data_IF_204263561133
#
_entry.id   IF_204263561133
#
_cell.length_a   1.000
_cell.length_b   1.000
_cell.length_c   1.000
_cell.angle_alpha   90.00
_cell.angle_beta   90.00
_cell.angle_gamma   90.00
#
_symmetry.space_group_name_H-M   'P 1'
#
loop_
_entity.id
_entity.type
_entity.pdbx_description
1 polymer ?
#
# COMPACT_ATOMS: atom_id res chain seq x y z
N UNK A 1 -18.53 -13.02 -3.41
CA UNK A 1 -17.18 -12.71 -2.86
C UNK A 1 -17.22 -12.89 -1.31
N UNK A 2 -15.73 -13.70 -1.01
CA UNK A 2 -15.41 -14.02 0.35
C UNK A 2 -14.14 -13.24 0.87
N UNK A 3 -14.66 -13.24 2.00
CA UNK A 3 -12.94 -12.74 2.93
C UNK A 3 -12.10 -13.87 3.25
N UNK A 4 -11.25 -14.03 3.01
CA UNK A 4 -9.89 -14.91 3.71
C UNK A 4 -9.81 -14.87 4.72
N UNK A 5 -9.43 -15.08 5.79
CA UNK A 5 -8.78 -14.75 7.22
C UNK A 5 -8.15 -15.99 8.04
N UNK A 6 -6.94 -15.56 8.80
CA UNK A 6 -6.36 -16.60 9.28
C UNK A 6 -5.62 -15.54 10.62
N UNK A 7 -5.74 -16.77 11.67
CA UNK A 7 -5.06 -16.25 12.72
C UNK A 7 -3.84 -16.92 12.70
N UNK A 8 -2.80 -16.53 14.08
CA UNK A 8 -1.59 -17.23 14.32
C UNK A 8 -1.32 -18.92 14.05
N UNK A 9 -2.20 -19.90 14.19
CA UNK A 9 -2.52 -20.94 13.93
C UNK A 9 -2.96 -21.31 12.46
N UNK A 10 -3.22 -20.45 11.44
CA UNK A 10 -3.41 -20.69 9.89
C UNK A 10 -4.72 -20.85 9.78
N UNK A 11 -5.70 -20.75 11.02
CA UNK A 11 -7.40 -21.34 10.42
C UNK A 11 -7.75 -19.98 11.00
N UNK A 12 -9.19 -20.18 9.90
CA UNK A 12 -9.87 -19.35 9.78
C UNK A 12 -11.10 -19.44 11.11
N UNK A 13 -11.25 -20.64 11.81
CA UNK A 13 -12.21 -21.02 12.88
C UNK A 13 -11.57 -21.02 14.21
N UNK A 14 -12.41 -19.61 15.21
CA UNK A 14 -12.26 -19.58 16.58
C UNK A 14 -12.50 -20.62 17.22
N UNK A 15 -11.62 -21.92 17.51
CA UNK A 15 -11.83 -22.64 19.10
C UNK A 15 -12.11 -22.00 20.05
N UNK A 16 -12.71 -22.07 20.58
CA UNK A 16 -13.62 -21.61 21.72
C UNK A 16 -12.24 -21.17 23.49
N UNK A 17 -11.07 -21.52 22.77
CA UNK A 17 -9.95 -21.85 24.18
C UNK A 17 -8.31 -21.55 23.80
N UNK A 18 -7.98 -21.60 22.63
CA UNK A 18 -6.66 -21.59 22.08
C UNK A 18 -6.37 -20.30 21.12
N UNK A 19 -7.06 -20.09 20.20
CA UNK A 19 -7.32 -19.29 19.35
C UNK A 19 -7.14 -17.65 19.41
N UNK A 20 -5.89 -17.04 19.11
CA UNK A 20 -6.44 -15.25 18.81
C UNK A 20 -7.19 -14.56 18.62
N UNK A 21 -7.69 -13.87 19.43
CA UNK A 21 -8.81 -12.26 18.97
C UNK A 21 -7.94 -12.24 17.77
N UNK A 22 -7.07 -12.38 16.98
CA UNK A 22 -6.42 -11.47 16.15
C UNK A 22 -6.19 -12.13 14.72
N UNK A 23 -6.94 -11.71 13.66
CA UNK A 23 -6.94 -12.51 12.85
C UNK A 23 -5.93 -11.57 11.46
N UNK A 24 -5.37 -11.95 10.49
CA UNK A 24 -4.86 -11.18 9.60
C UNK A 24 -5.83 -11.35 8.02
N UNK A 25 -6.16 -10.59 7.10
CA UNK A 25 -6.57 -10.59 5.65
C UNK A 25 -5.50 -11.52 5.28
N UNK A 26 -5.71 -12.68 4.91
CA UNK A 26 -5.20 -13.60 3.83
C UNK A 26 -5.33 -13.50 2.17
N UNK A 27 -6.74 -12.97 2.20
CA UNK A 27 -6.75 -12.84 1.16
C UNK A 27 -8.18 -12.46 0.30
N UNK A 28 -8.70 -12.31 -0.78
CA UNK A 28 -10.25 -12.28 -1.07
C UNK A 28 -10.16 -13.19 -2.64
N UNK A 29 -11.66 -14.54 -1.71
CA UNK A 29 -11.94 -15.02 -2.90
C UNK A 29 -13.67 -14.47 -4.11
N UNK A 30 -12.99 -14.58 -5.27
CA UNK A 30 -14.41 -14.20 -6.25
C UNK A 30 -14.53 -15.20 -6.81
N UNK A 31 -16.00 -15.26 -7.21
CA UNK A 31 -16.27 -16.24 -8.44
C UNK A 31 -15.78 -16.05 -9.38
N UNK A 32 -15.34 -16.78 -10.78
CA UNK A 32 -14.31 -16.82 -11.75
C UNK A 32 -15.81 -16.19 -12.68
N UNK A 33 -16.57 -15.78 -12.45
CA UNK A 33 -17.63 -14.72 -13.51
C UNK A 33 -17.37 -13.63 -13.51
N UNK A 34 -16.81 -12.85 -12.17
CA UNK A 34 -16.70 -11.49 -11.94
C UNK A 34 -15.48 -11.65 -11.98
N UNK A 35 -14.29 -12.30 -12.41
CA UNK A 35 -12.43 -12.05 -12.68
C UNK A 35 -12.65 -10.83 -13.35
N UNK A 36 -13.42 -10.75 -14.66
CA UNK A 36 -13.16 -9.70 -15.95
C UNK A 36 -13.45 -8.43 -15.40
N UNK A 37 -14.57 -8.44 -14.73
CA UNK A 37 -14.80 -7.22 -13.75
C UNK A 37 -13.98 -6.33 -12.93
N UNK A 38 -13.69 -7.13 -11.83
CA UNK A 38 -12.55 -6.80 -11.09
C UNK A 38 -11.70 -6.36 -11.78
N UNK A 39 -10.68 -7.29 -12.66
CA UNK A 39 -9.73 -6.62 -13.04
C UNK A 39 -9.76 -5.39 -14.05
N UNK A 40 -11.10 -5.05 -14.44
CA UNK A 40 -11.21 -4.12 -15.41
C UNK A 40 -11.07 -2.86 -14.32
N UNK A 41 -12.30 -3.07 -13.30
CA UNK A 41 -11.94 -2.18 -12.38
C UNK A 41 -10.88 -1.71 -11.50
N UNK A 42 -9.74 -2.49 -11.06
CA UNK A 42 -8.67 -2.24 -10.66
C UNK A 42 -7.84 -1.90 -11.86
N UNK A 43 -8.08 -1.82 -12.79
CA UNK A 43 -6.81 -0.96 -13.83
C UNK A 43 -7.69 0.05 -14.15
N UNK A 44 -8.64 0.57 -13.69
CA UNK A 44 -9.70 1.79 -14.18
C UNK A 44 -8.68 2.75 -13.11
N UNK A 45 -8.70 2.37 -11.60
CA UNK A 45 -8.26 2.68 -10.55
C UNK A 45 -6.72 2.89 -10.75
N UNK A 46 -6.11 1.95 -11.21
CA UNK A 46 -4.61 1.84 -10.73
C UNK A 46 -4.33 3.59 -12.19
N UNK A 47 -4.81 3.37 -13.40
CA UNK A 47 -5.38 4.42 -14.60
C UNK A 47 -5.04 5.47 -14.12
N UNK A 48 -5.85 5.78 -13.16
CA UNK A 48 -6.49 7.43 -12.33
C UNK A 48 -4.93 8.01 -11.73
N UNK A 49 -4.32 7.32 -11.01
CA UNK A 49 -2.91 6.96 -10.32
C UNK A 49 -1.47 7.07 -10.94
N UNK A 50 -1.79 6.62 -12.69
CA UNK A 50 -0.84 6.41 -13.20
C UNK A 50 -0.06 5.14 -12.77
N UNK A 51 -0.45 3.99 -12.29
CA UNK A 51 0.16 3.05 -12.04
C UNK A 51 -0.37 1.66 -12.55
N UNK A 52 -0.47 2.10 -14.08
CA UNK A 52 -0.80 0.83 -15.40
C UNK A 52 0.25 -0.07 -15.62
N UNK A 53 0.12 -1.55 -16.24
CA UNK A 53 0.78 -2.50 -16.75
C UNK A 53 1.18 -3.01 -15.88
N UNK A 54 2.00 -3.27 -15.07
CA UNK A 54 2.88 -3.75 -14.19
C UNK A 54 3.63 -3.49 -12.53
N UNK A 55 2.49 -2.45 -12.35
CA UNK A 55 2.96 -2.04 -10.26
C UNK A 55 2.16 -2.75 -9.84
N UNK A 56 2.82 -3.85 -9.24
CA UNK A 56 2.51 -4.40 -7.87
C UNK A 56 2.37 -3.42 -6.48
N UNK A 57 1.13 -2.75 -5.68
CA UNK A 57 1.14 -2.22 -4.88
C UNK A 57 1.14 -3.21 -3.63
N UNK A 58 2.80 -3.48 -3.22
CA UNK A 58 2.72 -3.96 -1.94
C UNK A 58 2.35 -3.08 -0.40
N UNK A 59 1.58 -3.30 0.26
CA UNK A 59 1.15 -3.33 0.97
C UNK A 59 1.80 -2.60 2.14
N UNK A 60 3.38 -3.21 2.33
CA UNK A 60 4.35 -2.34 2.96
C UNK A 60 4.34 -1.27 2.89
N UNK A 61 4.17 -0.83 1.35
CA UNK A 61 4.25 0.59 0.92
C UNK A 61 3.46 1.98 1.46
N UNK A 62 2.27 1.06 1.47
CA UNK A 62 1.09 2.05 2.25
C UNK A 62 1.39 2.34 3.37
N UNK A 63 2.08 1.40 4.43
CA UNK A 63 2.04 1.67 5.85
C UNK A 63 3.53 2.19 6.35
N UNK A 64 4.68 2.30 4.80
CA UNK A 64 5.21 3.14 5.12
C UNK A 64 5.05 4.47 5.62
N UNK A 65 5.72 5.44 6.41
CA UNK A 65 5.49 7.29 6.65
C UNK A 65 6.90 7.21 5.91
N UNK A 66 6.62 7.79 4.53
CA UNK A 66 7.40 9.08 4.58
C UNK A 66 7.75 10.07 4.65
N UNK A 67 8.50 10.47 5.93
CA UNK A 67 9.00 11.37 6.69
C UNK A 67 9.34 12.55 5.69
N UNK A 68 9.62 12.61 4.70
CA UNK A 68 10.17 13.53 3.93
C UNK A 68 9.06 13.93 3.34
N UNK A 69 8.15 13.82 2.99
CA UNK A 69 6.70 13.80 2.46
C UNK A 69 6.12 15.02 3.31
N UNK A 70 6.38 14.43 4.51
CA UNK A 70 5.38 15.29 5.51
C UNK A 70 6.07 16.85 5.97
N UNK A 71 7.62 16.66 5.30
CA UNK A 71 7.81 18.10 5.77
C UNK A 71 7.79 18.96 4.57
N UNK A 72 7.04 18.82 3.50
CA UNK A 72 6.93 19.52 2.16
C UNK A 72 5.16 19.85 2.51
N UNK A 73 5.76 21.45 2.64
CA UNK A 73 3.83 22.33 3.07
C UNK A 73 3.09 22.20 1.77
N UNK A 74 1.67 21.64 2.30
CA UNK A 74 0.92 21.78 1.18
C UNK A 74 1.11 20.45 0.40
N UNK A 75 1.99 19.06 0.11
CA UNK A 75 1.78 18.47 -0.52
C UNK A 75 0.97 17.78 -1.34
N UNK A 76 -0.22 17.68 -0.51
CA UNK A 76 -1.21 17.21 -1.18
C UNK A 76 -1.78 17.87 -2.31
N UNK A 77 -1.59 19.17 -2.44
CA UNK A 77 -2.27 20.36 -3.59
C UNK A 77 -0.76 20.57 -5.28
N UNK A 78 0.34 19.66 -4.23
CA UNK A 78 1.83 19.35 -5.61
C UNK A 78 1.11 18.47 -6.64
N UNK A 79 1.32 18.68 -7.90
CA UNK A 79 1.61 17.44 -8.78
C UNK A 79 2.67 16.57 -8.80
N UNK A 80 2.53 15.15 -9.35
CA UNK A 80 3.22 14.22 -9.41
C UNK A 80 4.92 14.48 -9.89
N UNK A 81 4.76 15.22 -10.31
CA UNK A 81 6.58 16.11 -10.82
C UNK A 81 7.07 16.80 -9.23
N UNK A 82 6.63 18.01 -8.97
CA UNK A 82 6.64 18.38 -7.87
C UNK A 82 6.69 17.85 -6.64
N UNK A 83 5.79 17.02 -6.46
CA UNK A 83 6.11 15.73 -5.24
C UNK A 83 7.59 15.11 -5.20
N UNK A 84 7.91 14.58 -6.73
CA UNK A 84 8.98 13.70 -6.75
C UNK A 84 10.74 14.82 -6.47
N UNK A 85 10.62 15.56 -7.00
CA UNK A 85 11.25 16.88 -6.97
C UNK A 85 11.25 17.34 -5.61
N UNK A 86 10.55 17.84 -4.56
CA UNK A 86 10.62 18.38 -3.41
C UNK A 86 11.29 17.40 -2.50
N UNK A 87 10.04 15.95 -2.88
CA UNK A 87 10.64 14.94 -2.03
C UNK A 87 12.41 14.28 -2.19
N UNK A 88 12.72 14.72 -3.37
CA UNK A 88 14.72 14.30 -3.16
C UNK A 88 15.60 15.21 -3.05
N UNK A 89 14.81 16.95 -2.79
CA UNK A 89 15.10 17.96 -2.69
C UNK A 89 15.76 17.40 -0.95
N UNK A 90 14.88 17.42 -0.09
CA UNK A 90 15.11 17.15 1.00
C UNK A 90 15.55 15.85 1.30
N UNK A 91 15.73 14.81 0.61
CA UNK A 91 16.08 12.90 1.08
C UNK A 91 17.90 13.59 0.67
N UNK A 92 18.25 14.77 -0.48
CA UNK A 92 19.66 15.13 -0.60
C UNK A 92 20.15 15.61 0.66
N UNK A 93 19.22 16.65 0.49
CA UNK A 93 20.05 17.82 1.89
C UNK A 93 20.21 16.61 2.98
N UNK A 94 19.67 15.60 3.50
CA UNK A 94 19.51 14.87 4.27
C UNK A 94 21.08 14.13 4.59
N UNK A 95 20.72 13.71 3.20
CA UNK A 95 22.13 12.69 2.71
C UNK A 95 23.35 13.24 3.13
N UNK A 96 23.54 14.41 2.14
CA UNK A 96 24.63 15.80 2.06
C UNK A 96 25.28 16.08 3.77
N UNK A 97 23.94 16.31 4.62
CA UNK A 97 23.86 16.57 6.22
C UNK A 97 24.99 15.47 6.68
N UNK A 98 24.33 14.60 6.86
CA UNK A 98 24.88 12.79 6.90
C UNK A 98 26.32 12.74 6.51
N UNK A 99 26.63 13.25 5.20
CA UNK A 99 28.53 12.43 4.60
C UNK A 99 29.44 13.56 5.29
N UNK A 100 28.92 14.51 5.65
CA UNK A 100 29.97 15.93 6.58
C UNK A 100 30.26 15.58 7.91
N UNK A 101 29.54 14.69 8.47
CA UNK A 101 30.14 14.07 10.23
C UNK A 101 30.92 12.54 9.34
#
# INVERSE_FOLDING_TARGET
MHICYVDESGTSVQNNSQNTSHFVLAGIALPITNWREADRVISNIKQEYGLEDTTEIHTAWILRSYIEQRRIPGFENLDPEQRKMETRSIRNRKISELSRD
#
